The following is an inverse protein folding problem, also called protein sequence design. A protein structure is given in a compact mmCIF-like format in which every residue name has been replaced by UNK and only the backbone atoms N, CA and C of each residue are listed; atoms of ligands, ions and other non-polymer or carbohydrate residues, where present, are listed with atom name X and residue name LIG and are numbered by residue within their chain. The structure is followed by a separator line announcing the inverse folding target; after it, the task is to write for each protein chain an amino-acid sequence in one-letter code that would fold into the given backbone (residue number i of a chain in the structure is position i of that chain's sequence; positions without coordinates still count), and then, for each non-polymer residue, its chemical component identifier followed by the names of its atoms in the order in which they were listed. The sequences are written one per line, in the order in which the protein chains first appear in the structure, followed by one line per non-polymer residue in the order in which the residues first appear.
data_IF_664176073387
#
_entry.id   IF_664176073387
#
_cell.length_a   1.000
_cell.length_b   1.000
_cell.length_c   1.000
_cell.angle_alpha   90.00
_cell.angle_beta   90.00
_cell.angle_gamma   90.00
#
_symmetry.space_group_name_H-M   'P 1'
#
loop_
_entity.id
_entity.type
_entity.pdbx_description
1 polymer ?
#
# COMPACT_ATOMS: atom_id res chain seq x y z
N UNK A 1 -23.19 -24.45 14.39
CA UNK A 1 -22.50 -23.49 14.16
C UNK A 1 -20.64 -23.75 13.62
N UNK A 2 -20.75 -24.83 12.31
CA UNK A 2 -19.07 -24.97 12.64
C UNK A 2 -17.95 -23.19 12.39
N UNK A 3 -17.74 -24.02 13.40
CA UNK A 3 -16.54 -22.56 13.38
C UNK A 3 -14.93 -23.03 12.22
N UNK A 4 -15.36 -23.01 11.21
CA UNK A 4 -14.34 -23.16 9.82
C UNK A 4 -13.41 -22.39 9.99
N UNK A 5 -12.46 -22.08 10.59
CA UNK A 5 -10.96 -21.74 11.13
C UNK A 5 -10.25 -22.33 9.58
N UNK A 6 -10.73 -21.00 8.91
CA UNK A 6 -9.66 -21.03 7.47
C UNK A 6 -8.64 -20.40 7.80
N UNK A 7 -7.74 -20.77 7.83
CA UNK A 7 -6.21 -20.23 7.86
C UNK A 7 -5.67 -19.46 7.02
N UNK A 8 -5.75 -17.96 6.87
CA UNK A 8 -5.53 -17.33 6.11
C UNK A 8 -3.61 -17.57 5.63
N UNK A 9 -3.49 -17.66 4.93
CA UNK A 9 -2.05 -18.07 4.33
C UNK A 9 -1.97 -16.93 3.56
N UNK A 10 -0.52 -16.25 3.94
CA UNK A 10 0.07 -15.12 2.90
C UNK A 10 0.75 -15.31 2.43
N UNK A 11 0.29 -14.72 1.22
CA UNK A 11 1.03 -15.19 0.40
C UNK A 11 1.82 -13.58 0.22
N UNK A 12 2.69 -13.89 -1.14
CA UNK A 12 3.73 -12.82 -1.63
C UNK A 12 2.38 -11.52 -2.52
N UNK A 13 2.59 -10.37 -2.63
CA UNK A 13 2.28 -9.68 -2.65
C UNK A 13 2.37 -9.83 -4.55
N UNK A 14 0.81 -9.61 -5.39
CA UNK A 14 1.01 -9.92 -6.67
C UNK A 14 0.65 -8.27 -7.16
N UNK A 15 0.75 -8.20 -8.64
CA UNK A 15 -0.12 -6.77 -9.20
C UNK A 15 -0.72 -6.22 -8.92
N UNK A 16 -1.68 -7.04 -8.35
CA UNK A 16 -3.49 -6.36 -7.95
C UNK A 16 -3.14 -5.76 -6.87
N UNK A 17 -1.89 -6.41 -5.69
CA UNK A 17 -2.06 -6.33 -4.26
C UNK A 17 -1.36 -4.89 -4.26
N UNK A 18 -0.44 -4.66 -5.33
CA UNK A 18 0.81 -3.65 -5.42
C UNK A 18 -0.34 -2.67 -5.97
N UNK A 19 -1.09 -2.32 -6.93
CA UNK A 19 -1.90 -1.75 -7.27
C UNK A 19 -3.00 -1.05 -6.04
N UNK A 20 -3.87 -1.97 -5.28
CA UNK A 20 -4.26 -1.39 -4.31
C UNK A 20 -3.50 -0.54 -2.95
N UNK A 21 -2.11 -1.37 -2.99
CA UNK A 21 -1.45 -0.24 -2.38
C UNK A 21 -1.00 0.90 -2.70
N UNK A 22 -1.09 1.01 -4.25
CA UNK A 22 -0.72 2.25 -4.66
C UNK A 22 -1.78 3.31 -4.31
N UNK A 23 -2.60 2.94 -4.90
CA UNK A 23 -3.96 3.79 -4.58
C UNK A 23 -4.28 4.18 -3.00
N UNK A 24 -4.67 3.16 -2.63
CA UNK A 24 -4.46 3.55 -0.49
C UNK A 24 -3.47 4.38 -0.61
N UNK A 25 -2.18 4.11 -0.74
CA UNK A 25 -1.32 5.51 -0.26
C UNK A 25 -0.94 6.42 -0.73
N UNK A 26 -1.59 6.71 -2.09
CA UNK A 26 -1.06 7.97 -2.55
C UNK A 26 -2.33 8.59 -3.56
N UNK A 27 -3.62 8.23 -3.88
CA UNK A 27 -4.60 7.93 -4.80
C UNK A 27 -5.79 8.37 -3.33
N UNK A 28 -6.05 7.86 -2.58
CA UNK A 28 -7.44 7.50 -1.99
C UNK A 28 -7.46 9.09 -1.24
N UNK A 29 -8.72 9.77 -1.43
CA UNK A 29 -9.30 10.72 -1.09
C UNK A 29 -9.50 10.37 0.29
N UNK A 30 -9.23 9.91 1.25
CA UNK A 30 -9.27 9.24 2.56
C UNK A 30 -7.72 9.85 2.66
N UNK A 31 -6.89 10.19 2.01
CA UNK A 31 -5.38 10.98 2.45
C UNK A 31 -5.70 12.10 3.37
N UNK A 32 -7.22 12.39 3.50
CA UNK A 32 -7.95 13.56 4.62
C UNK A 32 -7.76 13.09 6.06
N UNK A 33 -7.92 11.76 6.39
CA UNK A 33 -7.57 11.20 7.29
C UNK A 33 -6.68 11.11 7.85
N UNK A 34 -5.04 11.40 7.03
CA UNK A 34 -4.15 11.61 7.18
C UNK A 34 -3.67 12.92 7.54
N UNK A 35 -4.09 14.00 7.45
CA UNK A 35 -4.18 15.11 7.71
C UNK A 35 -4.44 15.54 9.65
N UNK A 36 -4.90 14.69 10.11
CA UNK A 36 -5.54 14.88 11.33
C UNK A 36 -4.57 14.07 12.05
N UNK A 37 -3.31 13.52 11.39
CA UNK A 37 -2.54 12.52 12.66
C UNK A 37 -1.12 13.55 12.85
N UNK A 38 -0.85 14.88 12.62
CA UNK A 38 0.08 16.14 12.44
C UNK A 38 0.24 17.38 11.90
N UNK A 39 0.96 17.60 11.79
CA UNK A 39 1.19 19.25 10.83
C UNK A 39 1.53 18.20 9.51
N UNK A 40 0.48 18.08 8.41
CA UNK A 40 0.63 17.56 7.05
C UNK A 40 1.82 17.88 6.16
N UNK A 41 2.29 16.99 5.85
CA UNK A 41 3.64 17.05 5.09
C UNK A 41 3.16 15.89 3.56
N UNK A 42 2.92 17.61 2.68
CA UNK A 42 2.54 16.88 1.55
C UNK A 42 3.55 15.76 0.72
N UNK A 43 2.99 14.40 0.87
CA UNK A 43 3.39 13.19 0.26
C UNK A 43 4.18 13.67 -1.27
N UNK A 44 5.41 13.66 -1.54
CA UNK A 44 5.68 13.23 -2.94
C UNK A 44 4.60 12.42 -4.20
N UNK A 45 4.61 13.00 -4.99
CA UNK A 45 3.10 12.58 -6.05
C UNK A 45 4.71 11.34 -7.08
N UNK A 46 3.40 10.26 -7.10
CA UNK A 46 4.43 9.20 -7.59
C UNK A 46 3.38 8.92 -9.01
N UNK A 47 4.01 8.37 -9.75
CA UNK A 47 2.96 7.13 -11.12
C UNK A 47 3.15 5.88 -10.60
N UNK A 48 2.30 5.02 -10.92
CA UNK A 48 2.62 3.85 -10.48
C UNK A 48 3.81 3.14 -10.83
N UNK A 49 4.13 3.30 -11.91
CA UNK A 49 5.77 2.59 -12.31
C UNK A 49 6.63 3.67 -11.35
N UNK A 50 6.91 4.67 -10.82
CA UNK A 50 7.64 5.34 -10.05
C UNK A 50 8.15 4.29 -8.66
N UNK A 51 6.25 4.44 -8.32
CA UNK A 51 6.15 3.67 -7.35
C UNK A 51 6.38 2.17 -7.49
N UNK A 52 6.24 1.41 -7.82
CA UNK A 52 6.79 -0.18 -8.90
C UNK A 52 8.34 -0.33 -8.36
N UNK A 53 8.70 0.62 -8.86
CA UNK A 53 10.42 0.73 -9.19
C UNK A 53 10.86 0.80 -7.70
N UNK A 54 10.27 1.84 -7.23
CA UNK A 54 10.72 2.07 -5.70
C UNK A 54 10.52 1.08 -4.89
N UNK A 55 9.32 0.42 -4.70
CA UNK A 55 9.20 -0.86 -3.76
C UNK A 55 10.01 -1.82 -4.10
N UNK A 56 10.32 -2.05 -5.40
CA UNK A 56 11.80 -3.47 -5.45
C UNK A 56 12.79 -2.87 -5.53
N UNK A 57 13.32 -1.89 -5.34
CA UNK A 57 14.50 -1.41 -4.67
C UNK A 57 14.64 -1.28 -3.35
N UNK A 58 13.22 -1.19 -2.29
CA UNK A 58 13.45 -0.79 -1.13
C UNK A 58 13.11 -2.40 -0.53
N UNK A 59 12.83 -3.46 -1.29
CA UNK A 59 12.53 -5.20 -0.92
C UNK A 59 13.88 -5.73 -1.25
N UNK A 60 14.53 -5.34 -2.32
CA UNK A 60 15.46 -6.40 -3.12
C UNK A 60 16.90 -5.77 -1.95
N UNK A 61 16.68 -4.38 -1.63
CA UNK A 61 17.90 -4.07 -0.05
C UNK A 61 17.68 -4.39 0.79
N UNK A 62 16.97 -5.14 1.00
CA UNK A 62 16.50 -5.96 2.82
C UNK A 62 17.25 -7.34 2.55
#
# INVERSE_FOLDING_TARGET
MENTNKKTLLEELNEDDLVGYYYWKNIDSLQKAKEWNGPYIEDEYFTFSEFENKYKVDTVSL
#
